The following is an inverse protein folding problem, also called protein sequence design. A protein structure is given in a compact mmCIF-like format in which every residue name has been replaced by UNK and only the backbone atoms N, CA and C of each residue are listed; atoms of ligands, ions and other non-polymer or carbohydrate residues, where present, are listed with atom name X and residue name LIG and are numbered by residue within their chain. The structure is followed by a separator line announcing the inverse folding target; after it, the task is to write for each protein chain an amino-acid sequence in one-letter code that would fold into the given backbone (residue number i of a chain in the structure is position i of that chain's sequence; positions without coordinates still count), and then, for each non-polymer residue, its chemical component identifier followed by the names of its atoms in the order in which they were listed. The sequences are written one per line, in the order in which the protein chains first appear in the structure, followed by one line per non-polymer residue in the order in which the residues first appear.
data_IF_433632993956
#
_entry.id   IF_433632993956
#
_cell.length_a   1.000
_cell.length_b   1.000
_cell.length_c   1.000
_cell.angle_alpha   90.00
_cell.angle_beta   90.00
_cell.angle_gamma   90.00
#
_symmetry.space_group_name_H-M   'P 1'
#
loop_
_entity.id
_entity.type
_entity.pdbx_description
1 polymer ?
#
# COMPACT_ATOMS: atom_id res chain seq x y z
N UNK A 1 -16.41 9.78 6.90
CA UNK A 1 -15.24 9.19 7.53
C UNK A 1 -13.81 9.95 6.92
N UNK A 2 -13.47 10.02 8.29
CA UNK A 2 -12.31 10.04 8.15
C UNK A 2 -11.18 8.56 8.41
N UNK A 3 -10.25 7.97 8.14
CA UNK A 3 -9.48 6.84 8.79
C UNK A 3 -9.32 6.99 10.19
N UNK A 4 -9.86 5.92 10.84
CA UNK A 4 -9.67 6.81 12.72
C UNK A 4 -8.72 5.69 12.78
N UNK A 5 -7.71 4.37 12.05
CA UNK A 5 -6.69 3.84 12.57
C UNK A 5 -5.69 3.75 10.39
N UNK A 6 -4.70 4.26 10.41
CA UNK A 6 -3.60 4.15 9.86
C UNK A 6 -2.46 3.47 10.07
N UNK A 7 -2.13 3.03 9.59
CA UNK A 7 -1.18 1.91 9.52
C UNK A 7 -0.18 2.39 8.21
N UNK A 8 1.30 2.30 8.47
CA UNK A 8 2.31 2.29 6.90
C UNK A 8 3.00 0.82 6.66
N UNK A 9 2.91 0.17 5.99
CA UNK A 9 4.27 -0.79 5.75
C UNK A 9 4.75 -0.23 4.21
N UNK A 10 6.57 0.16 4.97
CA UNK A 10 7.53 0.37 3.31
C UNK A 10 8.28 -1.12 3.41
N UNK A 11 8.62 -0.91 2.32
CA UNK A 11 9.27 -1.65 1.50
C UNK A 11 10.76 -0.88 0.82
N UNK A 12 11.67 -0.67 1.62
CA UNK A 12 12.82 -0.65 1.33
C UNK A 12 13.46 -0.89 0.32
N UNK A 13 14.19 -0.31 -0.56
CA UNK A 13 15.08 -1.48 -1.66
C UNK A 13 16.64 -0.77 -1.46
N UNK A 14 17.47 -1.18 -1.53
CA UNK A 14 18.82 -0.61 -1.04
C UNK A 14 19.15 -0.87 -2.72
N UNK A 15 19.03 0.53 -3.44
CA UNK A 15 19.69 0.44 -4.49
C UNK A 15 21.16 0.88 -4.53
N UNK A 16 22.37 0.34 -4.22
CA UNK A 16 23.61 0.71 -4.57
C UNK A 16 24.46 1.99 -5.34
N UNK A 17 23.27 1.97 -6.01
CA UNK A 17 23.67 3.11 -7.40
C UNK A 17 22.77 4.39 -6.92
N UNK A 18 21.74 4.53 -6.27
CA UNK A 18 20.86 4.96 -5.72
C UNK A 18 20.63 5.59 -4.66
N UNK A 19 21.41 6.50 -3.53
CA UNK A 19 21.64 6.49 -2.16
C UNK A 19 20.41 7.29 -1.78
N UNK A 20 19.65 7.47 -2.53
CA UNK A 20 17.90 8.16 -2.29
C UNK A 20 17.44 7.39 -2.39
N UNK A 21 16.46 6.24 -1.56
CA UNK A 21 14.82 5.58 -2.52
C UNK A 21 14.06 6.86 -2.00
N UNK A 22 12.82 6.74 -3.14
CA UNK A 22 12.40 7.77 -2.78
C UNK A 22 11.09 7.11 -2.06
N UNK A 23 11.33 6.12 -1.56
CA UNK A 23 9.94 5.53 -1.12
C UNK A 23 10.04 5.95 0.62
N UNK A 24 11.06 6.32 1.48
CA UNK A 24 11.12 7.19 2.58
C UNK A 24 10.70 8.29 2.81
N UNK A 25 10.80 9.21 1.79
CA UNK A 25 10.34 10.71 1.93
C UNK A 25 8.81 10.62 1.25
N UNK A 26 8.80 9.59 0.83
CA UNK A 26 7.12 9.39 0.07
C UNK A 26 6.69 8.71 1.66
N UNK A 27 6.96 7.87 1.84
CA UNK A 27 5.88 7.32 3.50
C UNK A 27 6.44 8.18 5.05
N UNK A 28 7.33 9.30 5.05
CA UNK A 28 7.20 10.57 5.52
C UNK A 28 5.90 10.96 5.43
N UNK A 29 5.88 11.85 4.28
CA UNK A 29 4.89 12.70 3.70
C UNK A 29 3.42 11.54 4.33
N UNK A 30 3.17 10.83 4.34
CA UNK A 30 1.75 10.19 4.74
C UNK A 30 1.70 10.13 6.06
N UNK A 31 2.67 9.69 6.61
CA UNK A 31 3.13 9.73 8.28
C UNK A 31 2.34 11.46 8.68
N UNK A 32 2.87 12.63 7.95
CA UNK A 32 2.70 13.02 8.49
C UNK A 32 0.93 13.49 8.14
N UNK A 33 0.63 13.27 6.81
CA UNK A 33 -0.73 13.53 6.55
C UNK A 33 -1.85 13.03 7.64
N UNK A 34 -1.59 11.61 7.52
CA UNK A 34 -2.16 10.90 8.59
C UNK A 34 -2.40 10.73 9.30
N UNK A 35 -1.07 11.51 10.50
CA UNK A 35 -0.70 11.41 11.80
C UNK A 35 -0.22 10.14 11.92
N UNK A 36 0.24 9.13 11.43
CA UNK A 36 0.26 7.76 11.86
C UNK A 36 1.41 7.68 13.01
N UNK A 37 1.43 7.06 14.06
CA UNK A 37 1.81 7.03 14.90
C UNK A 37 3.48 5.98 14.61
N UNK A 38 4.35 5.92 15.40
CA UNK A 38 5.43 5.16 15.44
C UNK A 38 5.07 3.69 15.81
N UNK A 39 3.89 2.79 16.42
CA UNK A 39 3.42 1.90 17.16
C UNK A 39 2.82 1.42 15.37
N UNK A 40 2.46 2.00 14.74
CA UNK A 40 1.39 1.92 13.21
C UNK A 40 2.42 2.07 11.92
N UNK A 41 3.60 2.26 12.27
CA UNK A 41 5.06 2.29 11.27
C UNK A 41 5.92 1.25 10.80
N UNK A 42 5.63 0.90 10.24
CA UNK A 42 6.32 -0.89 9.80
C UNK A 42 7.10 -0.73 8.49
N UNK A 43 8.24 -1.54 8.75
CA UNK A 43 9.20 -1.22 7.41
C UNK A 43 9.92 -3.06 6.89
N UNK A 44 9.92 -3.37 5.96
CA UNK A 44 11.00 -4.72 6.16
C UNK A 44 12.34 -4.98 6.34
N UNK A 45 12.67 -3.51 6.55
CA UNK A 45 14.17 -3.48 7.09
C UNK A 45 14.07 -2.65 7.97
N UNK A 46 14.95 -2.71 9.12
CA UNK A 46 15.50 -1.18 9.96
C UNK A 46 15.96 0.34 9.49
N UNK A 47 14.67 0.81 9.83
CA UNK A 47 14.94 2.08 9.29
C UNK A 47 14.28 2.68 10.52
N UNK A 48 15.08 4.42 11.15
CA UNK A 48 14.60 4.60 12.04
C UNK A 48 13.01 5.46 11.77
N UNK A 49 12.63 5.27 13.01
CA UNK A 49 10.99 5.73 12.88
C UNK A 49 10.03 4.41 12.69
N UNK A 50 10.49 3.54 12.14
CA UNK A 50 9.48 2.35 11.95
C UNK A 50 10.41 1.08 12.61
N UNK A 51 9.24 0.28 12.60
CA UNK A 51 9.17 -0.91 13.43
C UNK A 51 9.67 -2.17 12.47
N UNK A 52 10.81 -2.74 12.42
CA UNK A 52 11.33 -3.57 11.49
C UNK A 52 10.21 -5.18 12.03
N UNK A 53 10.15 -5.54 10.47
CA UNK A 53 8.97 -6.97 10.48
C UNK A 53 10.08 -7.97 9.74
N UNK A 54 10.06 -9.33 10.66
CA UNK A 54 10.68 -9.94 10.31
C UNK A 54 10.99 -10.53 8.49
N UNK A 55 11.05 -11.22 8.06
CA UNK A 55 11.05 -11.68 6.92
C UNK A 55 9.57 -13.04 6.08
N UNK A 56 8.84 -12.40 5.31
CA UNK A 56 7.69 -13.82 5.22
C UNK A 56 8.40 -14.58 5.32
N UNK A 57 7.42 -15.65 5.90
CA UNK A 57 7.80 -17.46 5.55
C UNK A 57 9.53 -18.12 5.60
N UNK A 58 9.92 -17.13 6.72
CA UNK A 58 11.28 -17.88 7.82
C UNK A 58 9.80 -18.87 8.71
N UNK A 59 10.34 -20.16 8.39
CA UNK A 59 9.74 -21.43 8.95
C UNK A 59 10.29 -21.50 10.61
N UNK A 60 10.91 -20.42 10.95
CA UNK A 60 11.51 -20.20 12.10
C UNK A 60 11.23 -18.95 13.01
N UNK A 61 10.62 -18.20 12.29
CA UNK A 61 9.47 -17.12 12.67
C UNK A 61 8.45 -16.13 12.29
N UNK A 62 7.53 -17.11 12.41
CA UNK A 62 6.14 -16.11 12.83
C UNK A 62 6.47 -14.84 13.80
N UNK A 63 6.21 -13.88 13.38
CA UNK A 63 6.51 -12.70 14.49
C UNK A 63 5.86 -13.24 15.50
N UNK A 64 6.40 -13.05 16.71
CA UNK A 64 5.64 -13.08 18.11
C UNK A 64 4.78 -12.10 18.07
N UNK A 65 5.05 -10.79 17.63
CA UNK A 65 3.84 -9.20 17.69
C UNK A 65 3.50 -9.43 16.05
N UNK A 66 1.75 -9.53 16.19
CA UNK A 66 1.66 -9.72 14.89
C UNK A 66 1.09 -8.05 14.73
N UNK A 67 1.45 -7.18 13.70
CA UNK A 67 1.43 -5.91 13.75
C UNK A 67 0.04 -5.53 13.20
N UNK A 68 -0.40 -6.32 12.25
CA UNK A 68 -1.98 -6.19 11.61
C UNK A 68 -2.73 -7.16 12.45
N UNK A 69 -2.82 -7.32 13.70
CA UNK A 69 -3.95 -8.19 14.71
C UNK A 69 -4.73 -7.10 15.02
N UNK A 70 -4.55 -5.94 15.01
CA UNK A 70 -5.06 -4.88 15.42
C UNK A 70 -5.96 -3.63 14.33
N UNK A 71 -5.74 -4.22 13.36
CA UNK A 71 -6.17 -4.09 11.62
C UNK A 71 -7.86 -4.19 11.95
N UNK A 72 -8.87 -3.40 11.40
CA UNK A 72 -9.80 -3.55 11.29
C UNK A 72 -10.97 -2.80 10.14
N UNK A 73 -12.04 -3.24 10.21
CA UNK A 73 -12.50 -2.63 8.74
C UNK A 73 -12.68 -1.01 8.97
N UNK A 74 -12.59 -0.26 10.09
CA UNK A 74 -12.13 1.49 10.28
C UNK A 74 -10.86 1.50 10.03
N UNK A 75 -10.14 0.56 9.68
CA UNK A 75 -8.46 0.96 9.49
C UNK A 75 -8.28 1.11 8.13
N UNK A 76 -6.78 1.97 7.88
CA UNK A 76 -6.31 2.05 6.46
C UNK A 76 -5.31 1.60 6.57
N UNK A 77 -4.61 0.52 5.70
CA UNK A 77 -2.78 0.13 5.70
C UNK A 77 -2.76 0.92 4.24
N UNK A 78 -1.14 1.91 4.42
CA UNK A 78 -0.71 2.49 3.56
C UNK A 78 0.70 1.76 3.00
N UNK A 79 0.67 1.34 2.14
CA UNK A 79 1.54 0.09 1.33
C UNK A 79 2.34 0.84 0.70
N UNK A 80 4.11 1.69 0.82
CA UNK A 80 5.19 2.26 0.33
C UNK A 80 5.88 1.29 -0.38
N UNK A 81 5.80 1.50 -1.88
CA UNK A 81 6.59 -0.20 -2.21
C UNK A 81 7.19 0.66 -3.88
N UNK A 82 8.34 -0.13 -4.58
CA UNK A 82 8.19 -0.16 -6.01
C UNK A 82 7.30 -0.97 -6.36
N UNK A 83 6.81 -1.07 -7.92
CA UNK A 83 5.87 -1.99 -8.62
C UNK A 83 6.86 -2.04 -9.87
N UNK A 84 6.53 -3.28 -10.61
CA UNK A 84 6.74 -3.53 -11.46
C UNK A 84 6.48 -2.76 -13.02
N UNK A 85 6.92 -2.86 -13.91
CA UNK A 85 6.81 -2.26 -15.11
C UNK A 85 5.11 -2.85 -16.04
N UNK A 86 4.82 -3.64 -15.35
CA UNK A 86 3.79 -4.53 -15.64
C UNK A 86 2.86 -4.33 -14.73
N UNK A 87 3.05 -4.28 -13.96
CA UNK A 87 1.73 -3.78 -12.61
C UNK A 87 1.10 -5.18 -11.80
N UNK A 88 2.16 -6.33 -12.06
CA UNK A 88 2.32 -7.64 -11.77
C UNK A 88 2.66 -7.81 -9.95
N UNK A 89 3.75 -7.16 -9.99
CA UNK A 89 4.84 -7.07 -8.34
C UNK A 89 4.89 -5.86 -7.92
N UNK A 90 5.33 -5.85 -6.33
CA UNK A 90 6.12 -4.84 -5.98
C UNK A 90 7.45 -5.32 -5.40
N UNK A 91 8.29 -5.00 -5.15
CA UNK A 91 9.40 -5.32 -4.84
C UNK A 91 9.89 -5.21 -3.86
N UNK A 92 10.65 -6.47 -2.85
CA UNK A 92 11.23 -6.50 -1.46
C UNK A 92 12.52 -6.59 -2.01
N UNK A 93 13.31 -6.43 -1.04
CA UNK A 93 14.71 -6.32 -1.02
C UNK A 93 15.26 -7.96 -1.15
N UNK A 94 15.17 -8.55 -0.26
CA UNK A 94 15.65 -9.96 -0.04
C UNK A 94 14.83 -11.31 -0.59
N UNK A 95 13.33 -11.27 -1.41
CA UNK A 95 12.92 -12.11 -2.53
C UNK A 95 12.41 -11.42 -3.55
N UNK A 96 13.17 -10.09 -3.74
CA UNK A 96 12.78 -9.33 -5.25
C UNK A 96 11.16 -9.42 -5.62
N UNK A 97 10.73 -9.90 -6.48
CA UNK A 97 9.37 -9.13 -7.10
C UNK A 97 8.16 -10.33 -6.10
N UNK A 98 7.18 -9.42 -4.96
CA UNK A 98 6.21 -9.85 -4.54
C UNK A 98 4.84 -9.86 -5.58
N UNK A 99 4.76 -11.17 -5.93
CA UNK A 99 3.11 -10.69 -6.55
C UNK A 99 1.82 -10.44 -5.74
N UNK A 100 0.76 -10.17 -6.07
CA UNK A 100 -0.58 -9.56 -5.33
C UNK A 100 -0.50 -10.67 -3.98
N UNK A 101 -0.71 -12.65 -4.57
CA UNK A 101 -0.58 -13.30 -3.71
C UNK A 101 0.19 -13.76 -2.32
N UNK A 102 1.48 -13.48 -3.00
CA UNK A 102 2.21 -13.47 -2.28
C UNK A 102 1.84 -12.20 -0.92
N UNK A 103 2.10 -11.68 -1.81
CA UNK A 103 1.76 -10.06 -0.73
C UNK A 103 0.69 -10.09 -0.01
N UNK A 104 -0.20 -10.90 -0.11
CA UNK A 104 -1.56 -11.27 0.42
C UNK A 104 -1.19 -12.08 1.92
N UNK A 105 -0.28 -13.32 1.19
CA UNK A 105 -0.04 -14.11 2.55
C UNK A 105 0.93 -13.80 3.15
N UNK A 106 1.81 -13.03 2.93
CA UNK A 106 3.03 -11.94 3.85
C UNK A 106 1.51 -11.06 4.97
N UNK A 107 0.47 -10.27 4.29
CA UNK A 107 -0.20 -9.57 5.36
C UNK A 107 -0.54 -10.61 6.33
N UNK A 108 -1.17 -11.71 6.27
CA UNK A 108 -1.65 -12.78 7.05
C UNK A 108 -0.57 -13.14 7.73
N UNK A 109 0.46 -13.35 7.35
CA UNK A 109 1.66 -13.87 8.34
C UNK A 109 1.85 -12.75 9.47
N UNK A 110 1.40 -11.35 9.20
CA UNK A 110 1.73 -10.48 9.95
C UNK A 110 0.09 -9.95 10.50
N UNK A 111 -0.59 -10.95 10.71
CA UNK A 111 -1.58 -11.09 11.40
C UNK A 111 -3.12 -10.41 10.98
N UNK A 112 -2.47 -10.02 9.44
CA UNK A 112 -4.00 -8.96 8.77
C UNK A 112 -5.45 -10.14 8.87
N UNK A 113 -6.73 -9.99 9.42
CA UNK A 113 -7.34 -10.35 9.60
C UNK A 113 -8.62 -9.47 9.23
N UNK A 114 -8.55 -7.96 9.05
CA UNK A 114 -9.54 -7.48 8.58
C UNK A 114 -9.23 -6.22 7.91
N UNK A 115 -9.56 -4.89 7.25
CA UNK A 115 -9.26 -4.36 6.89
C UNK A 115 -10.43 -3.63 6.16
N UNK A 116 -10.34 -1.82 6.46
CA UNK A 116 -11.31 -1.05 5.68
C UNK A 116 -10.44 -0.41 4.66
N UNK A 117 -9.70 -0.63 4.53
CA UNK A 117 -8.84 0.27 3.11
C UNK A 117 -7.40 -0.60 2.85
N UNK A 118 -6.82 -1.00 1.99
CA UNK A 118 -5.34 -1.20 1.34
C UNK A 118 -4.91 0.01 0.13
N UNK A 119 -3.82 1.02 0.39
CA UNK A 119 -3.58 1.84 -0.50
C UNK A 119 -2.41 1.92 -0.58
N UNK A 120 -2.34 1.34 -1.56
CA UNK A 120 -0.82 0.80 -2.63
C UNK A 120 -0.02 2.57 -2.99
N UNK A 121 0.89 2.91 -2.75
CA UNK A 121 1.92 3.49 -3.06
C UNK A 121 3.01 2.97 -3.99
N UNK A 122 2.61 2.49 -4.96
CA UNK A 122 3.35 1.45 -5.86
C UNK A 122 2.88 1.99 -7.58
N UNK A 123 4.52 1.77 -8.25
CA UNK A 123 3.97 2.32 -9.60
C UNK A 123 3.50 0.87 -10.04
N UNK A 124 2.34 1.29 -10.51
CA UNK A 124 1.18 0.42 -12.01
C UNK A 124 0.77 -0.33 -11.41
N UNK A 125 0.93 -0.90 -9.84
CA UNK A 125 0.23 -2.08 -9.12
C UNK A 125 -1.24 -1.96 -9.16
N UNK A 126 -2.31 -0.48 -9.61
CA UNK A 126 -3.75 -0.66 -10.71
C UNK A 126 -3.47 -1.41 -11.33
N UNK A 127 -2.73 -1.21 -12.78
CA UNK A 127 -2.52 -1.75 -13.97
C UNK A 127 -2.65 -2.89 -14.71
N UNK A 128 -2.14 -4.02 -13.61
CA UNK A 128 -2.30 -5.02 -14.04
C UNK A 128 -3.03 -5.98 -12.96
N UNK A 129 -2.70 -7.52 -12.88
CA UNK A 129 -2.84 -8.43 -12.37
C UNK A 129 -2.92 -8.53 -10.51
N UNK A 130 -1.85 -7.33 -9.73
CA UNK A 130 -1.45 -7.47 -8.82
C UNK A 130 -2.36 -6.91 -7.83
N UNK A 131 -2.94 -5.84 -8.20
CA UNK A 131 -4.02 -5.79 -6.72
C UNK A 131 -5.62 -6.54 -6.87
N UNK A 132 -6.16 -6.83 -8.41
CA UNK A 132 -6.93 -8.22 -8.38
C UNK A 132 -6.53 -9.47 -7.57
N UNK A 133 -5.80 -10.13 -7.80
CA UNK A 133 -5.12 -11.43 -7.14
C UNK A 133 -4.81 -10.90 -5.88
N UNK A 134 -4.36 -9.86 -4.90
CA UNK A 134 -4.31 -9.37 -3.55
C UNK A 134 -5.41 -9.67 -3.01
N UNK A 135 -6.72 -8.70 -3.56
CA UNK A 135 -7.76 -8.63 -3.27
C UNK A 135 -8.88 -10.10 -3.13
N UNK A 136 -8.58 -10.95 -3.95
CA UNK A 136 -8.91 -12.18 -4.11
C UNK A 136 -7.82 -13.30 -3.49
N UNK A 137 -7.13 -13.10 -3.10
CA UNK A 137 -6.11 -14.17 -2.36
C UNK A 137 -6.24 -13.83 -0.85
N UNK A 138 -6.61 -12.56 -0.62
CA UNK A 138 -7.08 -12.31 1.18
C UNK A 138 -8.54 -12.64 1.10
N UNK A 139 -9.24 -12.11 0.33
CA UNK A 139 -10.93 -13.17 0.42
C UNK A 139 -10.85 -14.65 0.52
N UNK A 140 -10.10 -15.02 -0.18
CA UNK A 140 -10.19 -16.51 -0.17
C UNK A 140 -9.38 -17.68 0.93
N UNK A 141 -8.46 -16.29 1.47
CA UNK A 141 -7.75 -17.22 2.85
C UNK A 141 -8.67 -16.51 4.71
N UNK A 142 -10.00 -15.90 3.74
CA UNK A 142 -10.97 -15.47 5.01
C UNK A 142 -10.72 -13.85 5.40
N UNK A 143 -9.77 -13.30 5.15
CA UNK A 143 -9.83 -11.89 5.67
C UNK A 143 -10.85 -11.14 5.16
N UNK A 144 -11.29 -10.05 5.97
CA UNK A 144 -12.71 -9.18 5.81
C UNK A 144 -11.88 -8.11 5.16
N UNK A 145 -12.08 -7.32 3.74
CA UNK A 145 -11.59 -6.64 2.89
C UNK A 145 -12.60 -5.66 3.00
N UNK A 146 -13.08 -4.03 3.03
CA UNK A 146 -13.26 -3.16 2.34
C UNK A 146 -12.84 -3.12 0.84
N UNK A 147 -11.84 -2.49 0.44
CA UNK A 147 -11.29 -1.74 -0.78
C UNK A 147 -10.18 -1.48 -0.57
N UNK A 148 -9.38 -2.09 -1.96
CA UNK A 148 -8.33 -2.11 -1.82
C UNK A 148 -8.19 -0.86 -3.48
N UNK A 149 -6.50 0.07 -3.54
CA UNK A 149 -6.52 1.09 -4.12
C UNK A 149 -4.77 1.11 -4.84
N UNK A 150 -4.98 1.12 -6.22
CA UNK A 150 -3.55 1.38 -6.83
C UNK A 150 -4.08 2.04 -7.74
N UNK A 151 -1.93 2.97 -8.32
CA UNK A 151 -2.24 3.65 -9.63
C UNK A 151 -1.65 2.78 -10.80
N UNK A 152 -2.67 3.69 -11.53
CA UNK A 152 -2.47 2.76 -13.40
C UNK A 152 -1.42 3.10 -13.74
N UNK A 153 -0.41 3.91 -13.50
CA UNK A 153 0.96 4.15 -14.11
C UNK A 153 2.24 4.53 -13.11
N UNK A 154 3.29 5.01 -13.51
CA UNK A 154 4.31 5.26 -12.27
C UNK A 154 4.04 6.35 -11.80
N UNK A 155 4.70 6.57 -10.19
CA UNK A 155 4.21 7.51 -9.86
C UNK A 155 5.65 8.33 -8.90
N UNK A 156 5.37 9.58 -8.51
CA UNK A 156 6.49 10.54 -8.50
C UNK A 156 5.72 11.26 -7.00
N UNK A 157 6.76 11.47 -6.36
CA UNK A 157 6.11 12.24 -4.99
C UNK A 157 6.59 13.87 -5.37
N UNK A 158 5.68 14.96 -5.59
CA UNK A 158 5.63 16.17 -6.03
C UNK A 158 5.19 17.14 -5.05
N UNK A 159 5.63 18.19 -3.92
CA UNK A 159 4.90 18.83 -3.38
C UNK A 159 3.98 18.09 -2.53
N UNK A 160 4.57 17.17 -1.64
CA UNK A 160 3.88 16.52 -0.64
C UNK A 160 2.43 15.33 -1.68
N UNK A 161 2.42 15.58 -2.82
CA UNK A 161 1.72 14.68 -3.02
C UNK A 161 2.08 13.87 -4.66
N UNK A 162 1.10 12.61 -4.77
CA UNK A 162 1.26 11.50 -5.98
C UNK A 162 1.19 12.52 -6.87
N UNK A 163 1.45 12.10 -7.79
CA UNK A 163 1.74 12.38 -9.64
C UNK A 163 1.84 11.57 -10.29
N UNK A 164 1.17 11.26 -11.08
CA UNK A 164 0.97 10.06 -12.21
C UNK A 164 2.02 10.00 -13.70
N UNK A 165 2.37 11.20 -14.45
CA UNK A 165 2.58 11.65 -15.41
C UNK A 165 3.49 13.20 -15.64
N UNK A 166 4.26 13.59 -16.12
CA UNK A 166 4.25 14.78 -16.48
C UNK A 166 3.49 15.54 -16.97
N UNK A 167 2.38 15.60 -17.33
CA UNK A 167 1.03 15.62 -17.50
C UNK A 167 -0.10 16.14 -16.56
N UNK A 168 0.27 15.18 -15.43
CA UNK A 168 -0.39 15.65 -14.14
C UNK A 168 0.44 16.37 -13.30
N UNK A 169 2.24 16.63 -13.64
CA UNK A 169 2.56 17.76 -12.78
C UNK A 169 2.64 18.81 -13.42
N UNK A 170 2.76 19.02 -14.68
CA UNK A 170 2.10 20.26 -15.27
C UNK A 170 1.01 20.68 -15.09
N UNK A 171 -0.36 19.97 -14.95
CA UNK A 171 -1.80 20.45 -14.40
C UNK A 171 -2.00 20.30 -13.30
N UNK A 172 -1.02 19.96 -12.27
CA UNK A 172 -1.25 19.95 -10.94
C UNK A 172 -1.55 21.50 -10.62
N UNK A 173 -1.24 22.34 -10.32
CA UNK A 173 -1.87 23.56 -9.76
C UNK A 173 -3.07 23.95 -9.86
N UNK A 174 -3.72 23.72 -11.25
CA UNK A 174 -4.66 23.61 -11.90
C UNK A 174 -5.85 23.07 -11.59
N UNK A 175 -5.63 21.59 -12.26
CA UNK A 175 -6.48 19.93 -12.26
C UNK A 175 -5.56 18.73 -11.65
N UNK A 176 -5.87 18.27 -10.82
CA UNK A 176 -5.61 16.97 -10.56
C UNK A 176 -6.48 15.80 -11.37
N UNK A 177 -5.86 14.76 -12.12
CA UNK A 177 -6.63 13.85 -12.68
C UNK A 177 -7.63 13.41 -12.05
N UNK A 178 -8.67 12.98 -12.97
CA UNK A 178 -9.84 11.90 -12.28
C UNK A 178 -9.29 10.63 -11.35
N UNK A 179 -9.86 10.19 -10.38
CA UNK A 179 -9.12 8.53 -9.94
C UNK A 179 -9.78 7.89 -10.91
N UNK A 180 -10.49 7.93 -11.73
CA UNK A 180 -10.66 6.78 -12.88
C UNK A 180 -9.78 6.62 -13.82
N UNK A 181 -8.83 7.73 -14.11
CA UNK A 181 -7.90 7.63 -14.84
C UNK A 181 -6.31 7.27 -13.81
N UNK A 182 -6.47 7.44 -13.07
CA UNK A 182 -5.17 7.32 -12.23
C UNK A 182 -4.96 6.09 -11.67
N UNK A 183 -6.30 5.61 -11.09
CA UNK A 183 -5.99 4.51 -9.79
C UNK A 183 -7.26 3.19 -10.29
N UNK A 184 -6.49 2.41 -10.02
CA UNK A 184 -7.81 0.99 -9.97
C UNK A 184 -8.17 1.05 -8.31
N UNK A 185 -9.52 0.41 -8.68
CA UNK A 185 -10.31 0.02 -7.27
C UNK A 185 -10.76 -1.03 -7.66
N UNK A 186 -10.33 -1.82 -6.13
CA UNK A 186 -11.07 -3.13 -6.45
C UNK A 186 -11.74 -3.01 -4.92
N UNK A 187 -13.03 -3.72 -5.11
CA UNK A 187 -13.78 -3.94 -4.05
C UNK A 187 -13.65 -4.94 -3.30
N UNK A 188 -13.54 -5.46 -1.84
CA UNK A 188 -13.47 -6.51 -1.17
C UNK A 188 -14.93 -7.03 -0.80
N UNK A 189 -14.81 -7.98 0.09
CA UNK A 189 -15.59 -8.97 0.81
C UNK A 189 -16.56 -8.17 2.39
N UNK A 190 -15.97 -7.20 2.43
CA UNK A 190 -16.78 -6.44 3.52
C UNK A 190 -17.17 -5.43 3.26
N UNK A 191 -18.21 -5.11 3.91
CA UNK A 191 -19.29 -4.21 3.31
C UNK A 191 -18.70 -2.58 3.92
N UNK A 192 -18.11 -1.65 3.37
CA UNK A 192 -17.60 -0.50 4.32
C UNK A 192 -17.82 0.74 3.39
N UNK A 193 -18.79 1.99 4.19
CA UNK A 193 -19.04 2.95 3.33
C UNK A 193 -18.00 4.25 3.29
N UNK A 194 -18.13 3.99 1.80
CA UNK A 194 -16.55 4.98 1.93
C UNK A 194 -17.70 6.57 1.98
N UNK A 195 -17.58 7.47 2.47
CA UNK A 195 -18.21 8.70 2.50
C UNK A 195 -17.79 9.43 1.21
N UNK A 196 -19.39 9.70 0.46
CA UNK A 196 -18.89 11.30 -0.88
C UNK A 196 -18.05 11.46 -1.48
N UNK A 197 -17.28 10.31 -1.96
CA UNK A 197 -15.89 10.70 -2.92
C UNK A 197 -16.63 9.85 -3.97
N UNK A 198 -16.72 10.76 -5.01
CA UNK A 198 -16.61 10.45 -6.50
C UNK A 198 -16.00 9.40 -6.91
N UNK A 199 -14.69 9.28 -6.35
CA UNK A 199 -13.62 8.05 -6.54
C UNK A 199 -14.76 6.74 -6.24
N UNK A 200 -15.00 6.37 -5.85
CA UNK A 200 -15.70 5.13 -5.82
C UNK A 200 -17.26 4.79 -6.02
N UNK A 201 -17.60 5.83 -6.56
CA UNK A 201 -19.07 5.86 -7.48
C UNK A 201 -19.40 4.77 -8.62
N UNK A 202 -18.19 4.82 -9.47
CA UNK A 202 -18.39 4.56 -10.65
C UNK A 202 -17.78 2.81 -10.22
N UNK A 203 -19.16 2.01 -11.17
CA UNK A 203 -18.61 0.90 -11.11
C UNK A 203 -18.80 1.19 -12.87
#
# INVERSE_FOLDING_TARGET
MKWNKVFILLFPVNRPNRPRDPLLPTSEVFKRKYRIPEAHSFATKTISGYQCLPPPHSQFSQPADKPFAQCDLNSKLIVVAHGSDHGNRIYHEEFGGLDGASFARMLIDYGLTQVGLISMKACQAGKGEFLPTLVQTLIEEGVKIGWAIGYKSNINLQDDSITTSCWDVFTRPWHKLPDSQRVRIQQGNAFVPIPNSNRFKYR
#
